data_IF_807818726355
#
_entry.id   IF_807818726355
#
_cell.length_a   1.000
_cell.length_b   1.000
_cell.length_c   1.000
_cell.angle_alpha   90.00
_cell.angle_beta   90.00
_cell.angle_gamma   90.00
#
_symmetry.space_group_name_H-M   'P 1'
#
loop_
_entity.id
_entity.type
_entity.pdbx_description
1 polymer ?
#
# COMPACT_ATOMS: atom_id res chain seq x y z
N UNK A 1 -2.45 -27.03 -9.72
CA UNK A 1 -1.85 -26.29 -10.53
C UNK A 1 -1.12 -25.40 -10.08
N UNK A 2 0.29 -24.92 -9.81
CA UNK A 2 1.33 -24.12 -9.66
C UNK A 2 1.04 -22.99 -8.66
N UNK A 3 2.02 -22.74 -7.52
CA UNK A 3 3.04 -21.75 -8.65
C UNK A 3 3.79 -22.01 -7.27
N UNK A 4 5.33 -22.39 -7.63
CA UNK A 4 6.99 -22.80 -6.37
C UNK A 4 7.89 -21.30 -6.50
N UNK A 5 8.52 -21.10 -5.92
CA UNK A 5 8.42 -20.04 -5.05
C UNK A 5 8.96 -18.98 -5.65
N UNK A 6 8.61 -17.56 -5.48
CA UNK A 6 9.39 -16.39 -6.03
C UNK A 6 10.49 -16.23 -5.49
N UNK A 7 11.55 -16.52 -6.33
CA UNK A 7 13.29 -16.45 -6.36
C UNK A 7 13.52 -15.78 -6.85
N UNK A 8 13.01 -14.18 -6.92
CA UNK A 8 13.37 -13.26 -7.88
C UNK A 8 13.58 -12.46 -6.91
N UNK A 9 14.67 -12.04 -6.19
CA UNK A 9 15.61 -10.67 -5.82
C UNK A 9 14.30 -9.71 -4.78
N UNK A 10 13.79 -10.26 -4.00
CA UNK A 10 13.54 -9.28 -2.80
C UNK A 10 14.51 -7.64 -2.49
N UNK A 11 14.07 -7.09 -3.02
CA UNK A 11 15.11 -5.71 -3.17
C UNK A 11 14.62 -4.74 -1.88
N UNK A 12 15.30 -5.04 -0.69
CA UNK A 12 14.65 -4.18 0.34
C UNK A 12 14.81 -2.58 0.56
N UNK A 13 13.51 -1.83 0.47
CA UNK A 13 12.88 -0.54 0.50
C UNK A 13 13.22 -0.61 1.97
N UNK A 14 12.91 0.82 1.85
CA UNK A 14 12.98 1.64 3.09
C UNK A 14 11.37 1.72 3.83
N UNK A 15 10.69 1.31 2.92
CA UNK A 15 8.89 0.71 3.27
C UNK A 15 8.61 -0.33 3.76
N UNK A 16 9.78 -1.57 4.17
CA UNK A 16 9.22 -2.64 3.91
C UNK A 16 8.29 -2.94 5.92
N UNK A 17 8.51 -1.89 6.82
CA UNK A 17 8.10 -2.70 7.52
C UNK A 17 6.64 -1.77 7.30
N UNK A 18 6.59 -1.22 6.44
CA UNK A 18 4.20 -0.40 6.25
C UNK A 18 4.14 -2.04 5.43
N UNK A 19 4.66 -2.11 4.30
CA UNK A 19 4.48 -3.64 3.58
C UNK A 19 4.82 -4.49 4.17
N UNK A 20 4.71 -4.67 5.12
CA UNK A 20 4.72 -6.24 5.79
C UNK A 20 2.98 -6.42 6.45
N UNK A 21 2.38 -5.02 6.40
CA UNK A 21 0.71 -4.96 6.78
C UNK A 21 0.39 -5.84 5.55
N UNK A 22 0.89 -6.24 4.55
CA UNK A 22 0.28 -6.63 3.38
C UNK A 22 0.56 -7.87 3.24
N UNK A 23 -0.71 -8.87 3.26
CA UNK A 23 -0.33 -10.23 3.04
C UNK A 23 0.05 -10.54 1.66
N UNK A 24 -0.33 -10.26 0.46
CA UNK A 24 0.13 -10.33 -0.81
C UNK A 24 1.07 -8.94 -1.38
N UNK A 25 2.07 -8.93 -1.82
CA UNK A 25 3.21 -7.92 -2.07
C UNK A 25 2.84 -7.53 -3.44
N UNK A 26 3.01 -8.56 -4.56
CA UNK A 26 2.79 -8.56 -5.89
C UNK A 26 1.10 -8.67 -6.35
N UNK A 27 0.70 -8.43 -5.94
CA UNK A 27 -0.94 -8.25 -5.82
C UNK A 27 -1.07 -6.39 -5.56
N UNK A 28 -0.47 -6.17 -4.33
CA UNK A 28 -0.32 -4.76 -3.84
C UNK A 28 0.25 -4.01 -5.06
N UNK A 29 1.57 -4.73 -6.02
CA UNK A 29 2.31 -4.16 -6.61
C UNK A 29 1.24 -3.55 -7.85
N UNK A 30 0.51 -4.39 -8.35
CA UNK A 30 -0.37 -4.64 -9.21
C UNK A 30 -1.14 -3.31 -9.39
N UNK A 31 -1.96 -3.17 -7.88
CA UNK A 31 -2.79 -2.25 -7.23
C UNK A 31 -1.83 -0.32 -7.57
N UNK A 32 -0.65 -1.04 -7.11
CA UNK A 32 0.15 0.61 -7.11
C UNK A 32 0.29 1.03 -7.67
N UNK A 33 0.53 0.01 -9.14
CA UNK A 33 0.78 0.44 -10.78
C UNK A 33 -0.30 1.56 -11.33
N UNK A 34 -1.48 0.93 -10.62
CA UNK A 34 -2.30 1.59 -11.00
C UNK A 34 -2.91 3.03 -10.58
N UNK A 35 -2.49 3.39 -9.62
CA UNK A 35 -2.67 4.44 -8.28
C UNK A 35 -1.74 5.33 -8.48
N UNK A 36 -0.37 4.80 -8.87
CA UNK A 36 0.74 6.08 -9.60
C UNK A 36 0.76 6.30 -10.81
N UNK A 37 -0.28 5.96 -11.36
CA UNK A 37 -0.71 6.08 -12.94
C UNK A 37 -1.75 7.37 -12.56
N UNK A 38 -2.15 7.24 -11.78
CA UNK A 38 -3.63 8.60 -11.59
C UNK A 38 -3.22 9.75 -10.65
N UNK A 39 -2.12 9.87 -9.88
CA UNK A 39 -1.77 10.55 -8.80
C UNK A 39 -0.12 10.40 -8.86
N UNK A 40 0.41 11.87 -8.78
CA UNK A 40 1.80 11.95 -8.12
C UNK A 40 1.93 11.78 -6.79
N UNK A 41 2.48 10.40 -6.37
CA UNK A 41 3.17 10.07 -5.11
C UNK A 41 4.86 10.55 -4.67
N UNK A 42 4.79 11.10 -3.71
CA UNK A 42 5.89 11.58 -2.71
C UNK A 42 5.99 10.38 -1.67
N UNK A 43 7.36 9.30 -1.92
CA UNK A 43 6.87 8.31 -1.45
C UNK A 43 7.25 8.41 0.04
N UNK A 44 8.46 8.96 0.74
CA UNK A 44 8.99 9.14 1.69
C UNK A 44 8.10 10.16 2.65
N UNK A 45 7.03 10.94 1.99
CA UNK A 45 6.26 11.58 3.11
C UNK A 45 5.13 10.76 3.13
N UNK A 46 4.39 10.14 2.23
CA UNK A 46 3.40 9.45 2.26
C UNK A 46 4.01 7.94 3.27
N UNK A 47 4.85 7.51 3.17
CA UNK A 47 5.55 6.74 4.21
C UNK A 47 5.34 7.12 5.59
N UNK A 48 6.02 8.10 5.99
CA UNK A 48 6.06 9.01 7.25
C UNK A 48 4.39 9.49 8.10
N UNK A 49 3.43 9.40 6.65
CA UNK A 49 2.15 9.59 7.18
C UNK A 49 1.63 7.94 7.32
N UNK A 50 1.58 7.26 6.77
CA UNK A 50 1.47 5.78 6.96
C UNK A 50 1.93 5.16 8.21
N UNK A 51 2.89 5.88 8.36
CA UNK A 51 3.70 5.30 9.92
C UNK A 51 3.11 5.97 11.16
N UNK A 52 2.50 6.66 10.97
CA UNK A 52 1.30 7.52 12.19
C UNK A 52 -0.03 7.17 12.22
N UNK A 53 -0.22 6.62 11.34
CA UNK A 53 -1.68 5.93 11.33
C UNK A 53 -1.71 4.53 11.59
N UNK A 54 -0.14 4.11 11.42
CA UNK A 54 -0.04 2.32 11.82
C UNK A 54 0.47 2.48 13.62
N UNK A 55 0.42 4.10 14.11
CA UNK A 55 1.02 3.71 15.35
C UNK A 55 0.54 3.10 16.22
N UNK A 56 1.25 2.48 17.20
CA UNK A 56 0.31 1.68 18.43
C UNK A 56 0.17 0.21 17.91
N UNK A 57 0.45 -0.09 16.97
CA UNK A 57 0.26 -1.08 16.10
C UNK A 57 -0.72 -2.21 15.61
N UNK A 58 -1.70 -0.30 15.48
CA UNK A 58 -2.69 -0.80 14.29
C UNK A 58 -2.96 -2.01 13.18
N UNK A 59 -4.12 -1.99 13.40
CA UNK A 59 -3.78 -3.72 12.29
C UNK A 59 -4.38 -2.53 10.93
N UNK A 60 -3.73 -2.83 9.77
CA UNK A 60 -4.50 -2.85 8.31
C UNK A 60 -5.82 -2.69 8.13
N UNK A 61 -6.32 -3.88 9.09
CA UNK A 61 -8.20 -2.97 8.72
C UNK A 61 -8.69 -2.30 9.64
N UNK A 62 -8.13 -1.82 10.93
CA UNK A 62 -8.47 -0.91 11.81
C UNK A 62 -8.17 0.41 10.89
N UNK A 63 -6.93 0.72 10.26
CA UNK A 63 -6.25 1.84 9.55
C UNK A 63 -7.30 1.64 8.54
N UNK A 64 -7.90 0.75 7.68
CA UNK A 64 -9.05 0.78 6.68
C UNK A 64 -10.30 1.50 6.90
N UNK A 65 -10.71 0.59 8.26
CA UNK A 65 -12.03 1.24 8.86
C UNK A 65 -12.44 2.68 8.92
N UNK A 66 -10.80 3.56 9.77
CA UNK A 66 -10.96 4.73 10.02
C UNK A 66 -10.82 5.33 8.60
N UNK A 67 -10.30 4.73 7.18
CA UNK A 67 -10.56 5.57 5.92
C UNK A 67 -11.83 5.69 5.56
N UNK A 68 -12.16 4.84 5.56
CA UNK A 68 -14.44 4.44 5.33
C UNK A 68 -14.84 5.11 6.21
N UNK A 69 -14.55 5.66 7.35
CA UNK A 69 -15.57 6.19 8.28
C UNK A 69 -15.49 7.53 8.13
N UNK A 70 -14.32 7.89 7.88
CA UNK A 70 -13.75 8.96 7.00
C UNK A 70 -14.19 9.41 5.75
N UNK A 71 -14.70 8.70 5.05
CA UNK A 71 -14.72 8.72 3.78
C UNK A 71 -13.48 9.72 2.76
N UNK A 72 -12.31 9.03 3.00
CA UNK A 72 -11.23 8.89 3.39
C UNK A 72 -11.21 7.73 1.79
N UNK A 73 -11.01 7.77 0.64
CA UNK A 73 -11.02 7.06 -0.52
C UNK A 73 -10.04 7.79 -1.78
N UNK A 74 -9.38 6.91 -2.27
CA UNK A 74 -8.85 7.26 -3.84
C UNK A 74 -9.42 6.39 -4.96
N UNK A 75 -9.57 7.02 -5.99
CA UNK A 75 -9.96 6.41 -7.27
C UNK A 75 -8.73 5.97 -7.85
N UNK A 76 -8.75 4.68 -8.58
CA UNK A 76 -7.36 4.06 -9.28
C UNK A 76 -8.20 3.29 -9.76
N UNK A 77 -8.05 3.93 -11.60
CA UNK A 77 -8.75 3.32 -12.68
C UNK A 77 -9.72 2.18 -12.35
N UNK A 78 -10.60 3.27 -12.20
CA UNK A 78 -12.53 2.91 -11.78
C UNK A 78 -11.86 1.91 -10.58
N UNK A 79 -11.05 1.83 -9.66
CA UNK A 79 -11.78 1.04 -8.56
C UNK A 79 -11.63 2.20 -7.24
N UNK A 80 -12.16 1.95 -6.76
CA UNK A 80 -12.48 2.91 -4.87
C UNK A 80 -11.59 2.09 -4.02
N UNK A 81 -10.70 2.91 -3.38
CA UNK A 81 -10.03 2.22 -2.32
C UNK A 81 -10.17 3.20 -1.61
N UNK A 82 -9.83 2.47 -0.12
CA UNK A 82 -9.79 3.43 0.87
C UNK A 82 -8.26 4.38 0.71
N UNK A 83 -7.76 5.33 1.32
CA UNK A 83 -6.74 6.04 0.89
C UNK A 83 -5.64 5.78 1.39
N UNK A 84 -5.33 4.50 2.41
CA UNK A 84 -4.30 4.04 2.82
C UNK A 84 -3.83 2.67 2.55
N UNK A 85 -4.74 2.30 2.03
CA UNK A 85 -4.53 0.98 1.15
C UNK A 85 -3.99 1.83 -0.26
N UNK A 86 -4.57 2.63 -0.66
CA UNK A 86 -3.67 3.29 -2.12
C UNK A 86 -2.65 3.21 -2.00
N UNK A 87 -2.48 4.23 -0.85
CA UNK A 87 -0.68 4.34 -0.91
C UNK A 87 0.18 3.36 -0.14
N UNK A 88 -0.43 2.41 0.13
CA UNK A 88 0.44 1.18 0.59
C UNK A 88 0.53 0.63 -0.87
N UNK A 89 -0.21 0.56 -1.63
CA UNK A 89 -0.02 -0.52 -2.77
C UNK A 89 0.85 0.94 -3.41
N UNK A 90 1.12 2.11 -3.69
CA UNK A 90 2.07 2.78 -4.38
C UNK A 90 3.03 2.67 -3.69
N UNK A 91 3.63 2.34 -2.19
CA UNK A 91 5.24 2.27 -1.96
C UNK A 91 5.17 1.00 -1.91
N UNK A 92 4.45 -0.05 -2.64
CA UNK A 92 4.83 -1.55 -2.82
C UNK A 92 5.71 -1.31 -4.07
N UNK A 93 5.60 -0.07 -5.38
CA UNK A 93 6.01 -0.12 -6.22
C UNK A 93 7.04 1.20 -6.78
N UNK A 94 7.46 1.98 -5.54
CA UNK A 94 8.20 2.77 -5.21
C UNK A 94 9.74 1.92 -4.95
N UNK A 95 10.70 3.18 -5.55
CA UNK A 95 12.23 2.68 -5.11
C UNK A 95 12.59 2.49 -3.68
#
# INVERSE_FOLDING_TARGET
AVTGPHLFGYRKTPYDDLLGHLTDRDAAATVGRAVIGTTALAPHETATALRKRFTNGASLATVIAADLAGARLAEAKGWVLPDSLAQLCALAVSP
#
